data_IF_024193774725
#
_entry.id   IF_024193774725
#
_cell.length_a   1.000
_cell.length_b   1.000
_cell.length_c   1.000
_cell.angle_alpha   90.00
_cell.angle_beta   90.00
_cell.angle_gamma   90.00
#
_symmetry.space_group_name_H-M   'P 1'
#
loop_
_entity.id
_entity.type
_entity.pdbx_description
1 polymer ?
#
# COMPACT_ATOMS: atom_id res chain seq x y z
N UNK A 1 7.65 -16.01 26.41
CA UNK A 1 6.26 -15.78 26.02
C UNK A 1 5.76 -13.91 25.51
N UNK A 2 6.17 -13.24 26.59
CA UNK A 2 5.84 -11.45 26.63
C UNK A 2 7.13 -10.70 25.62
N UNK A 3 8.05 -11.19 25.99
CA UNK A 3 9.03 -10.32 24.94
C UNK A 3 9.28 -10.63 23.31
N UNK A 4 8.61 -12.13 22.78
CA UNK A 4 8.53 -12.79 21.44
C UNK A 4 7.11 -11.70 21.15
N UNK A 5 6.09 -11.34 22.00
CA UNK A 5 5.08 -10.43 21.47
C UNK A 5 5.26 -9.03 21.25
N UNK A 6 6.02 -8.63 21.94
CA UNK A 6 6.85 -7.23 22.29
C UNK A 6 7.70 -6.83 20.68
N UNK A 7 8.34 -7.82 20.48
CA UNK A 7 9.34 -8.36 19.31
C UNK A 7 8.66 -8.06 17.76
N UNK A 8 7.97 -8.86 18.23
CA UNK A 8 6.84 -8.94 16.78
C UNK A 8 6.13 -8.00 16.64
N UNK A 9 5.38 -7.18 17.61
CA UNK A 9 4.60 -5.82 17.74
C UNK A 9 5.41 -5.45 16.70
N UNK A 10 6.69 -4.48 17.48
CA UNK A 10 7.48 -3.66 17.21
C UNK A 10 7.89 -3.72 15.30
N UNK A 11 8.62 -5.20 14.91
CA UNK A 11 8.91 -5.38 13.68
C UNK A 11 7.58 -5.29 12.85
N UNK A 12 6.02 -5.43 13.02
CA UNK A 12 4.95 -4.93 12.94
C UNK A 12 4.85 -3.51 12.34
N UNK A 13 5.28 -2.81 13.30
CA UNK A 13 5.10 -0.91 13.52
C UNK A 13 6.21 -1.10 12.16
N UNK A 14 7.31 -1.54 12.59
CA UNK A 14 8.30 -1.02 11.35
C UNK A 14 8.22 -1.10 9.62
N UNK A 15 7.28 -2.56 9.75
CA UNK A 15 6.75 -2.90 8.64
C UNK A 15 5.78 -1.72 7.81
N UNK A 16 4.76 -1.53 8.53
CA UNK A 16 3.70 -0.77 8.24
C UNK A 16 4.60 1.05 8.14
N UNK A 17 5.50 1.39 8.68
CA UNK A 17 6.08 2.83 8.27
C UNK A 17 6.73 2.53 6.79
N UNK A 18 7.57 1.08 6.85
CA UNK A 18 8.44 1.00 5.63
C UNK A 18 7.15 0.99 4.47
N UNK A 19 6.54 0.24 4.64
CA UNK A 19 5.78 -0.30 3.42
C UNK A 19 4.44 1.49 3.19
N UNK A 20 4.04 2.44 4.13
CA UNK A 20 3.54 3.56 4.09
C UNK A 20 4.84 4.45 3.33
N UNK A 21 5.98 4.47 3.37
CA UNK A 21 6.76 5.07 2.93
C UNK A 21 7.15 4.76 1.58
N UNK A 22 7.36 3.57 1.29
CA UNK A 22 7.37 2.72 -0.09
C UNK A 22 6.29 3.69 -0.84
N UNK A 23 4.91 2.80 -0.41
CA UNK A 23 3.65 3.51 -1.32
C UNK A 23 3.47 4.46 -1.87
N UNK A 24 4.20 5.55 -0.96
CA UNK A 24 4.56 6.97 -1.39
C UNK A 24 5.74 7.26 -2.30
N UNK A 25 6.24 6.68 -2.11
CA UNK A 25 7.63 6.94 -2.75
C UNK A 25 7.16 6.19 -4.50
N UNK A 26 6.48 5.51 -4.07
CA UNK A 26 6.38 4.29 -5.69
C UNK A 26 5.02 5.38 -6.02
N UNK A 27 4.24 5.90 -5.65
CA UNK A 27 2.90 6.95 -5.75
C UNK A 27 3.29 7.74 -6.70
N UNK A 28 4.50 8.36 -6.43
CA UNK A 28 5.11 9.88 -6.98
C UNK A 28 6.12 9.23 -8.02
N UNK A 29 7.03 7.85 -8.25
CA UNK A 29 7.71 7.58 -9.02
C UNK A 29 8.03 6.59 -9.71
N UNK A 30 6.22 5.94 -9.65
CA UNK A 30 6.20 4.42 -9.96
C UNK A 30 7.65 3.50 -10.21
N UNK A 31 7.83 2.68 -10.77
CA UNK A 31 8.95 2.10 -11.17
C UNK A 31 10.44 2.82 -10.78
N UNK A 32 10.51 3.51 -10.95
CA UNK A 32 11.77 4.36 -10.65
C UNK A 32 11.75 4.74 -9.36
N UNK A 33 11.02 4.27 -8.08
CA UNK A 33 11.23 4.38 -6.92
C UNK A 33 12.46 4.03 -6.39
N UNK A 34 13.38 4.71 -5.42
CA UNK A 34 14.50 4.53 -4.67
C UNK A 34 14.56 3.79 -3.58
N UNK A 35 14.89 2.62 -3.51
CA UNK A 35 15.51 2.50 -1.81
C UNK A 35 15.73 3.32 -0.74
N UNK A 36 16.62 4.16 -1.42
CA UNK A 36 17.62 4.83 -0.45
C UNK A 36 16.59 5.93 0.10
N UNK A 37 15.48 6.26 -1.09
CA UNK A 37 14.80 7.19 -0.49
C UNK A 37 13.33 6.92 0.50
N UNK A 38 13.23 5.64 0.15
CA UNK A 38 12.25 4.83 1.37
C UNK A 38 13.05 5.25 2.29
N UNK A 39 13.94 4.34 2.49
CA UNK A 39 14.81 4.11 3.80
C UNK A 39 15.05 5.26 4.46
N UNK A 40 15.37 6.95 4.01
CA UNK A 40 15.97 7.73 4.48
C UNK A 40 14.63 8.49 4.91
N UNK A 41 13.69 8.21 5.16
CA UNK A 41 12.12 8.96 5.09
C UNK A 41 11.55 7.22 6.59
N UNK A 42 11.72 6.96 6.67
CA UNK A 42 11.92 6.32 7.84
C UNK A 42 12.72 6.35 8.74
N UNK A 43 14.12 6.62 8.84
CA UNK A 43 15.40 6.77 9.32
C UNK A 43 16.16 5.48 9.61
N UNK A 44 16.08 4.31 8.64
CA UNK A 44 16.74 2.92 8.90
C UNK A 44 17.70 2.67 7.42
N UNK A 45 18.93 2.02 7.71
CA UNK A 45 19.80 1.93 6.86
C UNK A 45 19.12 0.54 5.86
N UNK A 46 19.41 0.36 4.51
CA UNK A 46 19.37 -0.39 3.28
C UNK A 46 19.47 -1.92 4.25
N UNK A 47 20.11 -2.34 4.48
CA UNK A 47 20.57 -3.27 5.09
C UNK A 47 19.38 -3.72 6.12
N UNK A 48 18.45 -2.56 7.18
CA UNK A 48 17.58 -3.09 8.17
C UNK A 48 16.24 -3.07 7.15
N UNK A 49 15.87 -2.67 6.39
CA UNK A 49 15.00 -2.91 5.08
C UNK A 49 14.73 -4.30 4.65
N UNK A 50 16.19 -4.68 4.19
CA UNK A 50 16.51 -6.21 3.69
C UNK A 50 16.11 -7.00 4.88
N UNK A 51 16.26 -6.98 6.07
CA UNK A 51 15.85 -8.06 6.91
C UNK A 51 14.37 -8.27 7.17
N UNK A 52 13.82 -6.87 6.57
CA UNK A 52 12.17 -6.69 6.74
C UNK A 52 11.56 -7.67 5.19
N UNK A 53 12.44 -7.20 4.47
CA UNK A 53 11.98 -7.53 2.81
C UNK A 53 13.17 -8.32 2.35
N UNK A 54 12.79 -9.40 1.64
CA UNK A 54 14.31 -10.37 1.45
C UNK A 54 14.76 -9.75 -0.28
N UNK A 55 13.56 -8.71 -0.91
CA UNK A 55 13.93 -8.52 -2.13
C UNK A 55 13.17 -7.17 -2.23
N UNK A 56 13.70 -6.59 -3.24
CA UNK A 56 13.20 -5.60 -3.67
C UNK A 56 11.18 -5.49 -4.74
N UNK A 57 11.33 -6.61 -5.00
CA UNK A 57 10.13 -7.60 -5.34
C UNK A 57 9.07 -7.87 -4.32
N UNK A 58 10.26 -8.22 -3.32
CA UNK A 58 8.69 -9.16 -1.99
C UNK A 58 8.52 -7.32 -1.18
N UNK A 59 9.45 -6.08 -1.01
CA UNK A 59 8.80 -4.84 -0.81
C UNK A 59 7.86 -4.06 -2.17
N UNK A 60 7.87 -4.73 -3.17
CA UNK A 60 6.31 -3.88 -3.87
C UNK A 60 5.64 -5.10 -3.59
N UNK A 61 5.47 -6.43 -3.66
CA UNK A 61 4.62 -7.08 -3.52
C UNK A 61 3.78 -6.51 -1.96
N UNK A 62 4.24 -6.54 -0.95
CA UNK A 62 3.56 -6.27 0.40
C UNK A 62 3.71 -4.75 0.56
N UNK A 63 3.82 -3.66 -0.66
CA UNK A 63 3.56 -2.63 -1.14
C UNK A 63 1.82 -2.29 -1.45
N UNK A 64 1.92 -3.08 -2.65
CA UNK A 64 0.64 -3.32 -3.53
C UNK A 64 -0.61 -4.23 -2.13
N UNK A 65 0.02 -5.21 -1.53
CA UNK A 65 -1.20 -5.77 -0.43
C UNK A 65 -1.17 -4.72 0.57
N UNK A 66 -0.52 -4.11 0.86
CA UNK A 66 -0.60 -3.16 1.79
C UNK A 66 -1.60 -1.67 1.45
N UNK A 67 -1.23 -1.18 0.21
CA UNK A 67 -2.10 -0.16 -0.81
C UNK A 67 -3.31 -0.62 -1.04
N UNK A 68 -3.63 -1.48 -1.36
CA UNK A 68 -4.63 -2.42 -1.53
C UNK A 68 -6.10 -2.46 -0.23
N UNK A 69 -5.02 -2.79 0.79
CA UNK A 69 -6.47 -2.46 2.33
C UNK A 69 -6.49 -0.98 2.45
N UNK A 70 -5.05 -0.38 2.20
CA UNK A 70 -5.39 1.32 2.26
C UNK A 70 -7.16 1.56 1.74
N UNK A 71 -7.57 1.07 0.12
CA UNK A 71 -8.06 1.12 -0.55
C UNK A 71 -9.33 0.73 -0.28
N UNK A 72 -9.57 -0.76 0.39
CA UNK A 72 -10.57 -1.67 1.12
C UNK A 72 -10.99 -0.34 2.02
N UNK A 73 -10.01 -0.30 2.82
CA UNK A 73 -10.47 0.32 4.04
C UNK A 73 -11.10 2.04 3.71
N UNK A 74 -10.42 2.77 3.04
CA UNK A 74 -11.39 4.38 2.51
C UNK A 74 -12.44 3.88 1.81
N UNK A 75 -12.62 2.98 1.09
CA UNK A 75 -14.30 2.37 0.50
C UNK A 75 -15.58 1.93 1.17
N UNK A 76 -15.05 0.97 2.34
CA UNK A 76 -15.35 0.92 3.66
C UNK A 76 -15.94 2.34 4.04
N UNK A 77 -15.26 2.91 4.65
CA UNK A 77 -15.34 3.72 5.36
C UNK A 77 -16.24 4.86 4.76
N UNK A 78 -16.52 4.86 2.93
CA UNK A 78 -17.06 5.95 2.71
C UNK A 78 -18.69 5.11 2.72
N UNK A 79 -18.76 4.10 2.10
CA UNK A 79 -19.95 3.76 2.15
C UNK A 79 -20.71 3.35 3.49
N UNK A 80 -20.05 3.66 4.88
CA UNK A 80 -20.30 3.38 5.97
C UNK A 80 -20.61 4.51 6.56
N UNK A 81 -20.30 5.56 6.07
CA UNK A 81 -20.66 7.28 5.94
C UNK A 81 -21.69 7.44 5.54
N UNK A 82 -22.31 6.72 4.15
CA UNK A 82 -23.85 7.24 3.40
C UNK A 82 -24.48 6.41 4.25
N UNK A 83 -25.68 7.50 3.74
CA UNK A 83 -27.15 7.10 4.41
C UNK A 83 -27.58 5.72 3.77
N UNK A 84 -28.43 4.83 4.74
CA UNK A 84 -28.42 3.74 4.63
C UNK A 84 -29.01 2.75 2.95
N UNK A 85 -29.08 3.42 2.16
CA UNK A 85 -29.58 3.21 1.19
C UNK A 85 -28.29 2.50 0.56
N UNK A 86 -28.60 1.38 -0.42
CA UNK A 86 -27.38 0.36 -0.96
C UNK A 86 -26.84 1.34 -2.46
N UNK A 87 -28.22 2.35 -3.03
CA UNK A 87 -27.39 3.72 -4.13
C UNK A 87 -26.21 4.34 -3.31
N UNK A 88 -26.82 5.18 -2.23
CA UNK A 88 -25.99 6.28 -1.96
C UNK A 88 -24.84 5.67 -1.45
N UNK A 89 -24.32 4.29 -1.00
CA UNK A 89 -23.19 3.68 -0.59
C UNK A 89 -22.48 3.45 -1.76
N UNK A 90 -22.58 2.93 -2.85
CA UNK A 90 -21.88 2.64 -3.78
C UNK A 90 -21.86 3.97 -4.53
N UNK A 91 -22.46 4.66 -4.68
CA UNK A 91 -22.13 6.15 -5.16
C UNK A 91 -21.08 6.79 -4.20
N UNK A 92 -21.33 6.55 -2.50
CA UNK A 92 -20.31 7.36 -1.67
C UNK A 92 -18.47 6.77 -2.34
N UNK A 93 -18.68 5.34 -2.29
CA UNK A 93 -17.52 4.86 -2.63
C UNK A 93 -16.99 5.53 -4.14
N UNK A 94 -17.70 4.85 -5.15
CA UNK A 94 -17.37 5.69 -6.44
C UNK A 94 -16.79 6.69 -6.26
N UNK A 95 -17.31 7.91 -5.43
CA UNK A 95 -16.78 9.30 -5.00
C UNK A 95 -15.58 9.26 -4.57
N UNK A 96 -15.54 9.01 -3.19
CA UNK A 96 -14.39 8.44 -2.73
C UNK A 96 -12.93 7.94 -3.60
N UNK A 97 -13.26 6.86 -4.43
CA UNK A 97 -12.80 6.46 -5.03
C UNK A 97 -12.20 7.19 -6.27
N UNK A 98 -13.19 8.22 -6.99
CA UNK A 98 -12.91 9.01 -7.91
C UNK A 98 -11.48 10.44 -7.44
N UNK A 99 -11.85 10.75 -6.31
CA UNK A 99 -11.31 11.51 -5.23
C UNK A 99 -10.18 11.32 -5.16
N UNK A 100 -9.91 9.94 -4.92
CA UNK A 100 -8.27 9.10 -4.78
C UNK A 100 -7.45 9.53 -5.79
N UNK A 101 -8.27 9.18 -6.97
CA UNK A 101 -7.37 9.78 -8.31
C UNK A 101 -7.05 10.96 -8.77
N UNK A 102 -7.95 11.73 -8.48
CA UNK A 102 -7.70 13.20 -8.81
C UNK A 102 -7.14 13.46 -8.02
N UNK A 103 -6.78 13.62 -6.87
CA UNK A 103 -6.04 13.73 -5.73
C UNK A 103 -4.11 13.12 -5.85
N UNK A 104 -4.03 12.20 -7.11
CA UNK A 104 -2.73 11.20 -7.17
C UNK A 104 -2.60 10.49 -5.98
N UNK A 105 -3.61 10.19 -4.91
CA UNK A 105 -3.43 9.24 -3.80
C UNK A 105 -2.48 8.14 -3.80
N UNK A 106 -1.37 7.93 -3.27
CA UNK A 106 -0.53 6.98 -3.38
C UNK A 106 -1.51 5.21 -3.46
N UNK A 107 -2.27 5.29 -2.43
CA UNK A 107 -3.40 3.90 -2.43
C UNK A 107 -4.30 4.14 -3.60
N UNK A 108 -4.63 5.16 -4.16
CA UNK A 108 -5.33 5.40 -5.66
C UNK A 108 -5.82 3.85 -6.20
N UNK A 109 -6.33 3.79 -6.57
CA UNK A 109 -6.66 2.89 -8.01
C UNK A 109 -5.78 2.66 -9.30
N UNK A 110 -5.64 3.86 -9.38
CA UNK A 110 -4.37 4.45 -10.66
C UNK A 110 -3.29 4.27 -10.44
N UNK A 111 -2.80 4.40 -9.07
CA UNK A 111 -1.51 4.19 -8.59
C UNK A 111 -1.20 2.91 -8.12
N UNK A 112 -1.73 2.24 -8.08
CA UNK A 112 -2.03 0.76 -7.76
C UNK A 112 -1.37 -0.14 -8.68
N UNK A 113 -2.58 0.51 -10.07
CA UNK A 113 -2.58 -0.35 -11.00
C UNK A 113 -0.90 0.23 -11.94
N UNK A 114 -0.18 1.10 -11.80
CA UNK A 114 0.84 1.32 -11.94
C UNK A 114 1.92 0.08 -11.28
N UNK A 115 2.05 0.04 -10.05
CA UNK A 115 2.73 -1.09 -9.38
C UNK A 115 2.35 -2.04 -9.61
N UNK A 116 1.67 -2.84 -10.44
CA UNK A 116 0.78 -3.90 -10.88
C UNK A 116 1.10 -4.15 -12.90
N UNK A 117 1.54 -3.16 -13.71
CA UNK A 117 2.68 -2.49 -14.57
C UNK A 117 3.20 -3.38 -15.10
N UNK A 118 4.36 -2.29 -13.94
CA UNK A 118 6.20 -2.33 -13.64
C UNK A 118 6.93 -3.47 -13.24
N UNK A 119 6.15 -4.85 -13.12
CA UNK A 119 6.48 -6.25 -12.77
C UNK A 119 6.43 -7.29 -14.03
N UNK A 120 5.87 -7.13 -15.12
CA UNK A 120 6.11 -8.02 -16.21
C UNK A 120 5.21 -9.15 -15.94
N UNK A 121 3.93 -9.39 -15.92
CA UNK A 121 3.12 -10.71 -15.87
C UNK A 121 3.33 -12.10 -16.50
N UNK A 122 3.95 -13.07 -15.85
CA UNK A 122 2.89 -14.04 -15.83
C UNK A 122 2.91 -14.82 -14.56
N UNK A 123 1.29 -15.82 -14.85
CA UNK A 123 0.24 -16.53 -15.45
C UNK A 123 -1.04 -16.08 -15.41
N UNK A 124 -2.01 -16.72 -16.27
CA UNK A 124 -3.54 -16.51 -16.07
C UNK A 124 -3.91 -16.85 -15.04
N UNK A 125 -5.06 -16.04 -14.64
CA UNK A 125 -5.77 -16.19 -13.33
C UNK A 125 -6.76 -17.23 -13.64
N UNK A 126 -6.20 -18.23 -13.70
CA UNK A 126 -7.07 -19.65 -14.00
C UNK A 126 -6.33 -20.55 -13.07
N UNK A 127 -7.10 -21.52 -12.45
CA UNK A 127 -8.17 -21.85 -11.97
C UNK A 127 -8.75 -21.59 -10.44
#
# INVERSE_FOLDING_TARGET
>A
MALDRFARHIKGIRNEEILKAALKEFGQRGSTMRIEDVTASVGIGKGTLYRHFDSRIELLRAVLAYGVRELQLRALAARDAADATADHGLTAVIAELAAMNAERDPASPASLCRLRVCEGWPEPLDA
#
